data_IF_421017185194
#
_entry.id   IF_421017185194
#
_cell.length_a   1.000
_cell.length_b   1.000
_cell.length_c   1.000
_cell.angle_alpha   90.00
_cell.angle_beta   90.00
_cell.angle_gamma   90.00
#
_symmetry.space_group_name_H-M   'P 1'
#
loop_
_entity.id
_entity.type
_entity.pdbx_description
1 polymer ?
#
# COMPACT_ATOMS: atom_id res chain seq x y z
N UNK A 1 -10.57 -6.03 -0.14
CA UNK A 1 -9.70 -5.91 -1.48
C UNK A 1 -10.05 -4.47 -1.52
N UNK A 2 -9.36 -2.99 -1.31
CA UNK A 2 -9.62 -2.17 -2.10
C UNK A 2 -9.12 -1.93 -3.50
N UNK A 3 -9.63 -1.75 -4.88
CA UNK A 3 -9.13 -1.58 -5.71
C UNK A 3 -9.35 -0.05 -6.65
N UNK A 4 -10.35 0.92 -5.39
CA UNK A 4 -10.66 1.88 -6.28
C UNK A 4 -9.68 3.17 -5.50
N UNK A 5 -8.58 2.94 -5.26
CA UNK A 5 -7.57 3.60 -4.88
C UNK A 5 -6.49 3.55 -6.11
N UNK A 6 -5.96 4.54 -6.17
CA UNK A 6 -5.64 4.10 -7.25
C UNK A 6 -4.02 4.46 -6.96
N UNK A 7 -2.95 3.54 -7.51
CA UNK A 7 -1.32 3.34 -6.84
C UNK A 7 -0.68 4.96 -7.65
N UNK A 8 0.01 5.00 -7.15
CA UNK A 8 1.04 6.08 -7.52
C UNK A 8 1.98 5.72 -8.89
N UNK A 9 1.82 6.76 -9.76
CA UNK A 9 3.10 5.94 -11.17
C UNK A 9 4.47 6.67 -10.92
N UNK A 10 5.12 5.83 -11.15
CA UNK A 10 6.62 6.21 -11.38
C UNK A 10 6.68 7.84 -12.13
N UNK A 11 7.53 8.57 -11.58
CA UNK A 11 7.90 9.74 -12.12
C UNK A 11 6.75 10.98 -11.40
N UNK A 12 5.71 10.85 -10.18
CA UNK A 12 5.14 11.38 -10.03
C UNK A 12 5.95 12.30 -8.94
N UNK A 13 5.11 13.74 -8.66
CA UNK A 13 5.96 14.65 -7.83
C UNK A 13 5.62 14.33 -6.92
N UNK A 14 6.75 14.76 -5.30
CA UNK A 14 6.51 13.95 -4.36
C UNK A 14 5.11 14.91 -3.89
N UNK A 15 4.90 16.32 -3.84
CA UNK A 15 3.54 16.72 -3.67
C UNK A 15 2.77 16.06 -4.09
N UNK A 16 2.57 15.66 -5.25
CA UNK A 16 1.25 15.31 -5.64
C UNK A 16 0.83 13.75 -4.80
N UNK A 17 2.21 13.09 -4.40
CA UNK A 17 2.16 11.93 -3.58
C UNK A 17 1.34 12.11 -2.12
N UNK A 18 1.77 13.45 -1.59
CA UNK A 18 1.57 13.53 -0.59
C UNK A 18 -0.01 13.78 -0.64
N UNK A 19 -0.75 14.59 -1.39
CA UNK A 19 -1.83 15.10 -1.59
C UNK A 19 -2.89 13.87 -1.69
N UNK A 20 -2.46 12.87 -3.08
CA UNK A 20 -3.14 11.30 -3.03
C UNK A 20 -3.40 11.17 -1.60
N UNK A 21 -2.05 10.87 -0.92
CA UNK A 21 -2.02 10.26 0.25
C UNK A 21 -3.26 10.42 1.45
N UNK A 22 -3.25 12.02 1.43
CA UNK A 22 -4.00 13.15 2.54
C UNK A 22 -5.44 12.80 2.21
N UNK A 23 -5.53 12.91 0.41
CA UNK A 23 -7.05 12.56 0.39
C UNK A 23 -7.66 11.69 0.47
N UNK A 24 -6.99 9.97 0.39
CA UNK A 24 -7.51 8.86 0.47
C UNK A 24 -7.52 8.54 1.85
N UNK A 25 -6.89 9.35 2.83
CA UNK A 25 -6.72 8.61 4.07
C UNK A 25 -6.17 7.78 4.67
N UNK A 26 -4.82 7.31 3.86
CA UNK A 26 -3.69 6.25 3.66
C UNK A 26 -2.00 6.42 4.04
N UNK A 27 -2.36 5.40 4.81
CA UNK A 27 -0.46 5.64 5.32
C UNK A 27 0.37 5.18 4.25
N UNK A 28 -0.14 4.67 3.31
CA UNK A 28 1.20 4.43 1.64
C UNK A 28 0.48 3.81 1.04
N UNK A 29 0.93 4.47 -0.08
CA UNK A 29 0.51 3.46 -1.33
C UNK A 29 1.45 2.48 -1.91
N UNK A 30 1.22 2.10 -3.24
CA UNK A 30 2.44 1.21 -4.13
C UNK A 30 2.49 2.15 -5.15
N UNK A 31 3.81 1.77 -5.71
CA UNK A 31 4.07 3.05 -7.01
C UNK A 31 4.25 2.02 -7.83
N UNK A 32 3.85 2.17 -8.96
CA UNK A 32 3.87 1.09 -10.43
C UNK A 32 4.18 2.23 -11.64
N UNK A 33 4.62 0.94 -12.24
CA UNK A 33 4.86 1.83 -13.87
C UNK A 33 3.65 1.98 -14.63
N UNK A 34 4.14 2.27 -16.30
CA UNK A 34 2.77 1.97 -16.92
C UNK A 34 2.44 1.13 -17.01
N UNK A 35 3.18 -0.76 -16.90
CA UNK A 35 2.18 -1.54 -16.65
C UNK A 35 1.69 -2.14 -15.93
N UNK A 36 1.85 -1.11 -14.84
CA UNK A 36 1.08 -2.05 -13.45
C UNK A 36 2.03 -2.79 -12.82
N UNK A 37 3.20 -2.77 -12.91
CA UNK A 37 4.22 -3.54 -12.12
C UNK A 37 4.43 -2.53 -10.84
N UNK A 38 4.86 -3.69 -9.85
CA UNK A 38 4.78 -3.11 -8.78
C UNK A 38 6.36 -2.75 -8.73
N UNK A 39 6.83 -1.53 -8.51
CA UNK A 39 7.91 -0.84 -8.08
C UNK A 39 8.75 -0.46 -6.83
N UNK A 40 7.51 0.08 -6.17
CA UNK A 40 7.92 0.21 -4.86
C UNK A 40 7.04 0.67 -4.12
N UNK A 41 7.07 1.36 -2.73
CA UNK A 41 6.07 1.54 -1.75
C UNK A 41 6.43 2.96 -1.28
N UNK A 42 5.44 4.06 -0.97
CA UNK A 42 5.63 5.22 -0.51
C UNK A 42 4.93 5.22 0.52
N UNK A 43 5.33 5.73 1.83
CA UNK A 43 5.04 6.08 3.24
C UNK A 43 4.89 7.47 3.71
N UNK A 44 3.85 7.80 4.97
CA UNK A 44 3.60 8.91 5.15
C UNK A 44 5.35 9.20 5.82
N UNK A 45 6.22 8.34 6.15
CA UNK A 45 7.10 8.47 6.73
C UNK A 45 7.95 8.86 5.57
N UNK A 46 8.38 8.35 4.73
CA UNK A 46 8.74 8.67 3.86
C UNK A 46 8.60 10.10 2.96
N UNK A 47 7.63 10.44 2.78
CA UNK A 47 7.44 12.05 2.61
C UNK A 47 7.65 13.01 3.58
N UNK A 48 7.24 12.51 4.69
CA UNK A 48 8.09 13.50 5.89
C UNK A 48 9.02 13.23 5.79
N UNK A 49 10.43 12.41 5.71
CA UNK A 49 11.64 12.65 5.84
C UNK A 49 12.24 13.28 4.61
N UNK A 50 11.77 12.85 3.20
CA UNK A 50 12.05 13.89 2.13
C UNK A 50 11.56 15.49 2.19
N UNK A 51 10.77 15.67 2.69
CA UNK A 51 10.10 16.96 2.80
C UNK A 51 10.83 17.97 4.14
N UNK A 52 11.29 17.38 4.64
CA UNK A 52 12.16 18.00 5.59
C UNK A 52 13.64 18.24 5.15
N UNK A 53 13.97 16.87 4.36
CA UNK A 53 15.24 17.30 3.42
C UNK A 53 15.32 18.12 1.93
N UNK A 54 14.21 18.25 1.61
CA UNK A 54 14.04 19.22 0.48
C UNK A 54 13.78 20.39 1.13
N UNK A 55 13.22 20.58 2.01
CA UNK A 55 12.55 22.16 2.64
C UNK A 55 14.41 22.63 3.10
N UNK A 56 14.70 22.13 3.35
CA UNK A 56 15.82 22.55 4.55
C UNK A 56 17.09 22.87 3.52
N UNK A 57 17.41 22.15 2.26
CA UNK A 57 18.62 22.54 0.83
C UNK A 57 17.61 23.43 0.48
N UNK A 58 16.54 23.58 -0.14
CA UNK A 58 15.97 24.53 -0.45
C UNK A 58 15.76 23.84 -2.22
N UNK A 59 16.29 23.02 -2.25
CA UNK A 59 15.71 21.90 -3.35
C UNK A 59 14.59 21.56 -3.75
N UNK A 60 14.32 21.24 -5.36
CA UNK A 60 13.11 21.60 -5.89
C UNK A 60 12.36 20.11 -5.60
N UNK A 61 11.01 19.78 -6.12
CA UNK A 61 9.92 18.64 -5.91
C UNK A 61 10.49 17.36 -6.25
N UNK A 62 11.00 16.60 -5.18
CA UNK A 62 11.16 14.95 -6.04
C UNK A 62 10.66 14.45 -6.34
N UNK A 63 10.76 13.47 -7.00
CA UNK A 63 9.81 12.44 -7.56
C UNK A 63 9.86 11.36 -6.44
N UNK A 64 8.39 10.42 -6.79
CA UNK A 64 8.53 9.52 -6.34
C UNK A 64 9.64 8.48 -5.95
N UNK A 65 9.94 8.11 -7.57
CA UNK A 65 11.31 7.50 -7.17
C UNK A 65 12.77 7.45 -6.64
N UNK A 66 12.98 8.44 -5.99
CA UNK A 66 13.93 8.48 -5.07
C UNK A 66 13.48 8.77 -3.99
N UNK A 67 12.14 8.52 -3.48
CA UNK A 67 11.61 8.70 -2.17
C UNK A 67 11.23 7.78 -1.57
N UNK A 68 10.51 6.54 -2.46
CA UNK A 68 9.90 5.25 -1.90
C UNK A 68 10.66 3.88 -2.06
N UNK A 69 10.12 3.17 -1.08
CA UNK A 69 11.00 1.97 -0.65
C UNK A 69 10.96 0.72 -2.18
N UNK A 70 12.20 0.32 -2.16
CA UNK A 70 12.10 -0.31 -3.89
C UNK A 70 11.72 -1.74 -3.37
N UNK A 71 11.86 -2.42 -2.14
CA UNK A 71 11.45 -3.57 -2.30
C UNK A 71 10.12 -3.93 -1.42
N UNK A 72 9.10 -3.47 -1.78
CA UNK A 72 8.32 -3.65 -0.88
C UNK A 72 7.21 -4.92 -0.71
N UNK A 73 7.03 -5.47 0.32
CA UNK A 73 5.94 -6.62 0.25
C UNK A 73 4.89 -6.57 -0.02
N UNK A 74 4.31 -7.35 -0.49
CA UNK A 74 3.52 -7.79 -1.31
C UNK A 74 2.41 -9.03 -1.07
N UNK A 75 1.45 -9.52 -1.52
CA UNK A 75 1.06 -10.48 -0.83
C UNK A 75 -0.05 -11.05 -2.70
N UNK A 76 -0.16 -12.20 -2.44
CA UNK A 76 -0.71 -12.62 -4.10
C UNK A 76 -2.17 -12.72 -3.27
N UNK A 77 -3.11 -13.07 -4.53
CA UNK A 77 -4.77 -13.09 -4.24
C UNK A 77 -4.98 -13.97 -3.87
N UNK A 78 -4.06 -14.94 -3.19
CA UNK A 78 -4.87 -16.47 -2.89
C UNK A 78 -4.57 -16.69 -1.28
N UNK A 79 -3.95 -15.13 -0.40
CA UNK A 79 -3.04 -15.71 0.56
C UNK A 79 -4.28 -15.26 1.86
N UNK A 80 -4.37 -16.05 1.98
CA UNK A 80 -5.07 -16.05 3.18
C UNK A 80 -5.41 -14.96 4.44
N UNK A 81 -6.73 -14.88 4.79
CA UNK A 81 -6.64 -13.67 5.80
C UNK A 81 -6.25 -14.14 7.13
N UNK A 82 -6.65 -15.19 7.53
CA UNK A 82 -6.02 -15.37 8.68
C UNK A 82 -4.41 -15.51 8.86
N UNK A 83 -3.76 -15.82 7.61
CA UNK A 83 -2.37 -16.03 7.62
C UNK A 83 -1.50 -15.29 8.08
N UNK A 84 -2.37 -13.67 6.82
CA UNK A 84 -1.71 -12.65 6.61
C UNK A 84 -1.93 -11.64 8.11
N UNK A 85 -3.08 -12.02 8.77
CA UNK A 85 -3.41 -11.28 10.21
C UNK A 85 -2.22 -11.24 10.90
N UNK A 86 -1.77 -13.12 11.00
CA UNK A 86 -0.66 -13.47 12.06
C UNK A 86 0.20 -13.31 11.69
N UNK A 87 0.60 -12.60 10.65
CA UNK A 87 1.88 -11.86 10.57
C UNK A 87 2.25 -10.99 10.88
N UNK A 88 1.13 -9.69 11.02
CA UNK A 88 0.49 -8.74 11.42
C UNK A 88 1.58 -8.52 12.60
N UNK A 89 2.15 -7.52 12.72
CA UNK A 89 3.05 -7.11 14.33
C UNK A 89 3.60 -5.90 14.14
N UNK A 90 4.15 -5.36 15.05
CA UNK A 90 4.79 -4.32 15.28
C UNK A 90 5.74 -3.49 14.63
N UNK A 91 5.87 -2.54 13.81
CA UNK A 91 6.78 -2.51 12.20
C UNK A 91 6.62 -2.96 11.21
N UNK A 92 5.28 -3.62 11.03
CA UNK A 92 4.89 -4.19 10.03
C UNK A 92 3.38 -3.23 8.91
N UNK A 93 3.84 -3.03 7.82
CA UNK A 93 2.73 -2.04 7.08
C UNK A 93 1.64 -2.33 7.38
N UNK A 94 0.89 -0.66 7.40
CA UNK A 94 -0.48 -0.76 7.13
C UNK A 94 -1.31 -1.30 6.14
N UNK A 95 -0.76 -1.05 4.99
CA UNK A 95 -1.09 -1.54 3.91
C UNK A 95 -0.56 -2.68 2.89
N UNK A 96 -0.68 -2.95 2.47
CA UNK A 96 -0.36 -4.29 1.14
C UNK A 96 -0.85 -4.35 0.18
N UNK A 97 0.10 -4.26 -1.16
CA UNK A 97 -0.08 -4.34 -2.12
C UNK A 97 -0.69 -5.61 -2.82
N UNK A 98 -1.34 -6.04 -3.29
CA UNK A 98 -1.92 -7.08 -3.47
C UNK A 98 -1.49 -7.18 -5.51
N UNK A 99 -0.45 -8.33 -5.84
CA UNK A 99 0.21 -8.68 -7.06
C UNK A 99 0.05 -10.11 -7.94
N UNK A 100 -0.43 -9.86 -8.59
CA UNK A 100 -0.95 -11.49 -9.55
C UNK A 100 -0.02 -10.85 -10.52
N UNK A 101 0.92 -12.04 -10.56
CA UNK A 101 1.65 -12.23 -12.26
C UNK A 101 2.26 -10.82 -12.20
N UNK A 102 3.11 -10.41 -11.27
CA UNK A 102 4.23 -9.41 -11.00
C UNK A 102 3.06 -8.06 -11.11
N UNK A 103 1.95 -7.85 -11.53
CA UNK A 103 1.04 -6.51 -11.72
C UNK A 103 0.15 -6.49 -10.70
N UNK A 104 0.25 -4.91 -9.71
CA UNK A 104 -0.74 -4.75 -9.28
C UNK A 104 -1.83 -4.70 -9.52
N UNK A 105 -3.08 -5.42 -8.49
CA UNK A 105 -4.53 -5.63 -8.90
C UNK A 105 -5.30 -5.06 -7.60
N UNK A 106 -3.88 -4.47 -6.69
CA UNK A 106 -5.25 -3.72 -5.61
C UNK A 106 -4.39 -3.52 -4.30
N UNK A 107 -5.16 -3.25 -3.36
CA UNK A 107 -4.28 -3.38 -1.82
C UNK A 107 -5.23 -3.85 -0.98
N UNK A 108 -4.52 -4.29 0.29
CA UNK A 108 -5.24 -4.70 1.34
C UNK A 108 -4.90 -3.59 2.51
N UNK A 109 -6.04 -2.80 3.47
CA UNK A 109 -5.67 -2.47 4.58
C UNK A 109 -5.71 -2.95 5.83
N UNK A 110 -4.89 -2.39 6.54
CA UNK A 110 -5.13 -3.39 8.15
C UNK A 110 -6.49 -2.94 8.67
N UNK A 111 -7.08 -2.12 8.07
CA UNK A 111 -8.56 -1.82 8.66
C UNK A 111 -9.39 -2.50 8.34
N UNK A 112 -9.07 -3.09 6.62
CA UNK A 112 -10.55 -4.01 5.90
C UNK A 112 -10.10 -5.56 6.25
N UNK A 113 -8.46 -5.92 6.90
CA UNK A 113 -8.67 -6.99 7.58
C UNK A 113 -9.79 -7.35 8.48
N UNK A 114 -9.25 -6.57 9.80
CA UNK A 114 -9.92 -5.97 10.96
C UNK A 114 -11.16 -6.03 10.50
N UNK A 115 -12.12 -5.60 9.70
CA UNK A 115 -13.31 -5.60 9.63
C UNK A 115 -13.43 -6.89 9.38
N UNK A 116 -13.24 -7.89 7.96
CA UNK A 116 -13.18 -8.72 7.61
C UNK A 116 -13.36 -9.89 8.67
N UNK A 117 -12.08 -9.97 9.50
CA UNK A 117 -11.77 -11.05 10.76
C UNK A 117 -13.47 -10.40 11.70
N UNK A 118 -13.54 -9.47 12.07
CA UNK A 118 -14.90 -9.04 12.43
C UNK A 118 -16.14 -10.19 12.10
N UNK A 119 -16.43 -9.44 10.79
CA UNK A 119 -17.39 -10.27 10.21
C UNK A 119 -17.89 -11.81 10.39
N UNK A 120 -16.33 -12.24 9.91
CA UNK A 120 -16.42 -14.01 10.08
C UNK A 120 -16.59 -14.54 11.39
N UNK A 121 -16.44 -13.63 12.46
CA UNK A 121 -16.48 -14.24 13.23
C UNK A 121 -16.53 -15.28 14.32
N UNK A 122 -17.64 -16.36 14.27
CA UNK A 122 -16.93 -17.84 14.40
C UNK A 122 -17.00 -18.89 13.32
N UNK A 123 -17.29 -18.16 12.43
CA UNK A 123 -17.31 -19.25 11.20
C UNK A 123 -15.94 -20.63 11.30
N UNK A 124 -16.11 -21.13 10.50
CA UNK A 124 -15.37 -22.03 10.07
C UNK A 124 -14.42 -22.22 9.09
N UNK A 125 -13.17 -22.09 8.62
CA UNK A 125 -12.73 -21.32 7.07
C UNK A 125 -12.29 -20.03 7.26
N UNK A 126 -10.98 -20.31 6.40
CA UNK A 126 -10.29 -18.89 6.14
C UNK A 126 -10.45 -18.38 5.17
N UNK A 127 -11.35 -17.03 5.11
CA UNK A 127 -11.37 -16.23 4.53
C UNK A 127 -10.01 -15.87 3.28
N UNK A 128 -10.49 -15.34 1.87
CA UNK A 128 -9.32 -15.05 0.80
C UNK A 128 -10.03 -14.14 0.37
N UNK A 129 -8.89 -13.32 0.08
CA UNK A 129 -8.98 -11.68 -0.20
C UNK A 129 -10.36 -11.85 -2.08
N UNK A 130 -10.02 -12.86 -2.58
CA UNK A 130 -11.01 -13.31 -3.53
C UNK A 130 -12.18 -13.06 -3.28
N UNK A 131 -12.38 -13.58 -1.97
CA UNK A 131 -13.92 -13.46 -1.16
C UNK A 131 -14.27 -12.69 -0.76
N UNK A 132 -13.12 -11.48 -0.49
CA UNK A 132 -13.18 -10.72 0.48
C UNK A 132 -14.52 -9.35 0.33
N UNK A 133 -15.17 -9.57 -0.79
CA UNK A 133 -16.81 -8.75 -0.81
C UNK A 133 -17.47 -8.95 -0.26
N UNK A 134 -17.61 -10.56 0.31
CA UNK A 134 -18.94 -10.74 0.75
C UNK A 134 -19.46 -10.46 2.36
#
# INVERSE_FOLDING_TARGET
>A
MSNHIAPIRCGTPLTKVVKALLENHISGLPVVDANRRLLGFVSEQDCIHALLVSNYHCEGDPIVDDVMFREPLSISPGTSIVDLAQKLGAGKPKVYPVVDHGKLIGIVTRSAILEHLVKAGCSVGTPRFANSDD
#
